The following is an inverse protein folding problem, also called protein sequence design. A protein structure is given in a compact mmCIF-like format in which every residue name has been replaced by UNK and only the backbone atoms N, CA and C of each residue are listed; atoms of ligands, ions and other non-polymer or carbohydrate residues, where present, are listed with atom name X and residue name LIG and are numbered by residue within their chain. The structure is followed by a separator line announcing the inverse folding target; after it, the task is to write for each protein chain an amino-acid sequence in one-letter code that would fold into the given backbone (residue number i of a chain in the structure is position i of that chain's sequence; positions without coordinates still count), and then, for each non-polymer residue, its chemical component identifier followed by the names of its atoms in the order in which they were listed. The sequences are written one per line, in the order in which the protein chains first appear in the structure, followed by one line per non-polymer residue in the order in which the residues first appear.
data_IF_840485030261
#
_entry.id   IF_840485030261
#
_cell.length_a   1.000
_cell.length_b   1.000
_cell.length_c   1.000
_cell.angle_alpha   90.00
_cell.angle_beta   90.00
_cell.angle_gamma   90.00
#
_symmetry.space_group_name_H-M   'P 1'
#
loop_
_entity.id
_entity.type
_entity.pdbx_description
1 polymer ?
#
# COMPACT_ATOMS: atom_id res chain seq x y z
N UNK A 1 2.99 -8.90 -15.80
CA UNK A 1 2.29 -9.86 -14.40
C UNK A 1 2.45 -8.31 -13.59
N UNK A 2 1.31 -8.63 -12.84
CA UNK A 2 1.79 -7.61 -11.67
C UNK A 2 3.41 -7.50 -10.98
N UNK A 3 3.27 -6.61 -10.20
CA UNK A 3 5.19 -6.03 -9.46
C UNK A 3 4.39 -7.07 -7.97
N UNK A 4 3.06 -6.55 -7.84
CA UNK A 4 2.43 -6.92 -6.20
C UNK A 4 1.10 -7.75 -6.26
N UNK A 5 0.72 -8.35 -5.32
CA UNK A 5 -0.90 -8.60 -5.88
C UNK A 5 -1.34 -9.09 -7.11
N UNK A 6 -2.42 -9.74 -6.85
CA UNK A 6 -3.41 -10.18 -7.64
C UNK A 6 -4.40 -9.63 -8.34
N UNK A 7 -4.70 -9.21 -9.60
CA UNK A 7 -5.74 -8.70 -10.54
C UNK A 7 -6.88 -10.11 -10.75
N UNK A 8 -7.81 -9.71 -10.28
CA UNK A 8 -8.78 -10.59 -10.73
C UNK A 8 -9.76 -9.93 -11.42
N UNK A 9 -10.76 -11.11 -12.30
CA UNK A 9 -12.06 -10.41 -13.55
C UNK A 9 -12.92 -10.11 -12.71
N UNK A 10 -13.65 -8.75 -13.24
CA UNK A 10 -14.72 -8.68 -12.63
C UNK A 10 -16.26 -9.60 -12.36
N UNK A 11 -16.52 -9.49 -10.79
CA UNK A 11 -17.74 -10.54 -10.86
C UNK A 11 -17.24 -11.46 -10.40
N UNK A 12 -15.84 -11.58 -9.83
CA UNK A 12 -15.32 -12.54 -8.82
C UNK A 12 -15.67 -12.43 -7.51
N UNK A 13 -16.53 -13.74 -6.81
CA UNK A 13 -17.05 -13.63 -5.92
C UNK A 13 -15.98 -13.48 -4.69
N UNK A 14 -16.22 -12.16 -3.73
CA UNK A 14 -15.08 -12.45 -2.83
C UNK A 14 -16.08 -12.56 -1.53
N UNK A 15 -16.09 -13.22 -0.28
CA UNK A 15 -16.37 -13.18 0.85
C UNK A 15 -15.57 -11.99 1.77
N UNK A 16 -15.88 -11.23 1.78
CA UNK A 16 -15.10 -9.77 2.44
C UNK A 16 -16.18 -8.67 3.28
N UNK A 17 -15.50 -8.24 4.31
CA UNK A 17 -15.92 -7.04 4.94
C UNK A 17 -15.57 -5.92 4.53
N UNK A 18 -16.74 -4.83 4.19
CA UNK A 18 -16.37 -3.58 3.84
C UNK A 18 -15.64 -3.16 4.81
N UNK A 19 -15.00 -2.41 4.44
CA UNK A 19 -13.81 -1.01 5.03
C UNK A 19 -14.44 0.21 4.57
N UNK A 20 -14.23 0.55 3.35
CA UNK A 20 -14.59 1.66 2.60
C UNK A 20 -14.42 1.96 1.44
N UNK A 21 -14.56 3.18 1.26
CA UNK A 21 -14.40 3.87 -0.22
C UNK A 21 -12.97 4.66 -0.58
N UNK A 22 -12.55 4.62 -1.62
CA UNK A 22 -11.24 5.55 -2.04
C UNK A 22 -11.62 6.32 -3.12
N UNK A 23 -10.75 7.07 -3.35
CA UNK A 23 -10.86 8.25 -4.47
C UNK A 23 -9.40 8.49 -4.67
N UNK A 24 -8.58 8.16 -6.07
CA UNK A 24 -7.31 9.01 -6.38
C UNK A 24 -7.64 10.25 -6.86
N UNK A 25 -6.86 10.98 -7.12
CA UNK A 25 -6.16 12.36 -7.85
C UNK A 25 -6.96 12.60 -8.86
N UNK A 26 -7.27 11.47 -10.11
CA UNK A 26 -8.13 11.77 -11.35
C UNK A 26 -9.46 11.15 -10.93
N UNK A 27 -10.38 11.11 -9.54
CA UNK A 27 -11.33 11.24 -9.24
C UNK A 27 -11.70 10.19 -9.71
N UNK A 28 -11.18 8.61 -9.90
CA UNK A 28 -11.61 7.12 -9.93
C UNK A 28 -12.02 6.81 -8.50
N UNK A 29 -12.87 5.93 -8.54
CA UNK A 29 -13.75 5.49 -7.37
C UNK A 29 -13.63 4.05 -6.70
N UNK A 30 -13.19 3.70 -5.81
CA UNK A 30 -13.00 2.26 -5.20
C UNK A 30 -13.79 1.78 -4.07
N UNK A 31 -14.44 0.48 -4.14
CA UNK A 31 -14.24 -0.16 -2.94
C UNK A 31 -12.79 -0.63 -2.03
N UNK A 32 -13.16 -0.68 -1.20
CA UNK A 32 -11.63 -1.02 0.01
C UNK A 32 -12.53 -1.91 0.94
N UNK A 33 -12.41 -3.24 1.19
CA UNK A 33 -12.47 -4.32 1.95
C UNK A 33 -11.22 -5.19 2.33
N UNK A 34 -11.78 -6.17 3.32
CA UNK A 34 -11.00 -7.31 3.67
C UNK A 34 -11.55 -8.35 3.20
N UNK A 35 -10.81 -9.82 3.36
CA UNK A 35 -11.41 -10.88 3.06
C UNK A 35 -12.09 -10.94 4.97
N UNK A 36 -12.95 -12.16 5.01
CA UNK A 36 -13.50 -12.41 6.54
C UNK A 36 -12.63 -12.50 7.05
N UNK A 37 -11.39 -13.17 7.31
CA UNK A 37 -10.65 -13.34 7.99
C UNK A 37 -9.74 -11.70 8.51
N UNK A 38 -10.41 -11.19 7.77
CA UNK A 38 -9.06 -9.59 7.72
C UNK A 38 -7.53 -9.80 7.70
N UNK A 39 -7.11 -10.74 6.79
CA UNK A 39 -5.58 -11.19 6.22
C UNK A 39 -5.72 -10.45 5.02
N UNK A 40 -6.29 -10.32 4.08
CA UNK A 40 -5.92 -9.81 2.40
C UNK A 40 -6.83 -8.01 2.48
N UNK A 41 -6.10 -7.52 2.36
CA UNK A 41 -6.71 -6.07 1.54
C UNK A 41 -7.47 -6.61 0.20
N UNK A 42 -8.12 -5.98 0.06
CA UNK A 42 -9.10 -6.34 -1.24
C UNK A 42 -9.56 -4.90 -1.56
N UNK A 43 -9.04 -4.40 -3.35
CA UNK A 43 -9.57 -3.23 -3.61
C UNK A 43 -10.51 -3.64 -4.79
N UNK A 44 -11.72 -2.94 -4.97
CA UNK A 44 -12.73 -3.22 -6.20
C UNK A 44 -12.36 -1.46 -7.26
N UNK A 45 -11.69 -1.56 -8.50
CA UNK A 45 -12.12 -0.29 -9.22
C UNK A 45 -13.75 -0.23 -9.60
N UNK A 46 -14.33 0.60 -9.13
CA UNK A 46 -15.99 0.95 -9.18
C UNK A 46 -16.15 1.26 -11.27
N UNK A 47 -14.76 1.34 -11.94
CA UNK A 47 -14.74 2.00 -13.34
C UNK A 47 -15.14 0.94 -14.19
N UNK A 48 -14.10 -0.33 -13.43
CA UNK A 48 -13.61 -1.23 -14.27
C UNK A 48 -14.27 -2.84 -14.05
N UNK A 49 -14.95 -3.13 -12.50
CA UNK A 49 -15.32 -3.97 -11.62
C UNK A 49 -14.26 -4.80 -11.35
N UNK A 50 -13.26 -4.51 -11.51
CA UNK A 50 -11.83 -5.54 -11.35
C UNK A 50 -11.89 -5.39 -9.84
N UNK A 51 -11.08 -6.58 -9.19
CA UNK A 51 -10.59 -7.01 -8.02
C UNK A 51 -8.83 -7.09 -8.05
N UNK A 52 -8.85 -5.96 -6.82
CA UNK A 52 -7.28 -6.00 -6.64
C UNK A 52 -7.12 -6.83 -5.34
N UNK A 53 -6.31 -8.40 -5.16
CA UNK A 53 -5.85 -8.27 -3.52
C UNK A 53 -4.29 -8.37 -3.12
N UNK A 54 -4.27 -7.92 -1.71
CA UNK A 54 -2.84 -7.89 -1.63
C UNK A 54 -2.52 -9.14 -0.39
N UNK A 55 -1.42 -9.60 -0.99
CA UNK A 55 -1.20 -10.82 0.57
C UNK A 55 -0.43 -9.50 1.20
N UNK A 56 0.04 -10.17 2.43
CA UNK A 56 0.94 -9.64 3.63
C UNK A 56 2.04 -9.52 3.25
N UNK A 57 2.62 -10.69 2.31
CA UNK A 57 4.04 -10.44 1.92
C UNK A 57 4.31 -9.23 1.22
N UNK A 58 3.52 -8.91 0.40
CA UNK A 58 3.32 -7.96 -0.56
C UNK A 58 3.56 -6.45 -0.10
N UNK A 59 2.41 -6.38 1.52
CA UNK A 59 2.49 -5.38 2.25
C UNK A 59 4.13 -5.39 2.65
N UNK A 60 4.95 -6.14 2.93
CA UNK A 60 6.04 -6.14 3.70
C UNK A 60 6.63 -5.87 2.40
N UNK A 61 6.96 -6.09 1.44
CA UNK A 61 7.27 -5.73 0.10
C UNK A 61 7.66 -4.23 0.00
N UNK A 62 5.83 -3.51 -0.06
CA UNK A 62 6.15 -2.54 -0.40
C UNK A 62 6.37 -1.15 0.69
N UNK A 63 6.44 -2.12 2.45
CA UNK A 63 6.76 -1.10 3.73
C UNK A 63 8.26 -1.05 3.38
N UNK A 64 9.03 -2.24 3.02
CA UNK A 64 10.63 -1.87 2.66
C UNK A 64 10.96 -0.97 1.72
N UNK A 65 10.46 -0.85 0.48
CA UNK A 65 10.63 -0.22 -0.62
C UNK A 65 10.26 1.01 -0.16
N UNK A 66 8.91 1.60 1.15
CA UNK A 66 8.89 2.85 1.38
C UNK A 66 10.11 3.13 2.54
N UNK A 67 10.67 2.53 2.83
CA UNK A 67 11.84 2.60 3.53
C UNK A 67 11.07 2.03 5.30
N UNK A 68 10.31 1.65 5.27
CA UNK A 68 10.10 1.32 7.41
C UNK A 68 11.41 0.64 7.67
N UNK A 69 12.34 0.04 6.71
CA UNK A 69 14.04 -0.23 8.01
C UNK A 69 14.66 1.00 7.51
N UNK A 70 14.60 2.05 6.65
CA UNK A 70 15.46 2.93 6.66
C UNK A 70 16.10 3.87 7.52
N UNK A 71 17.03 3.85 8.65
CA UNK A 71 17.47 4.28 9.78
C UNK A 71 17.69 5.40 9.47
N UNK A 72 16.40 6.42 10.29
CA UNK A 72 17.04 7.85 10.44
C UNK A 72 18.52 8.48 10.13
N UNK A 73 18.73 8.49 9.35
CA UNK A 73 20.34 9.06 9.63
C UNK A 73 20.33 10.24 9.93
N UNK A 74 20.49 10.59 11.31
CA UNK A 74 21.00 11.96 11.62
C UNK A 74 22.30 12.52 11.29
N UNK A 75 21.84 14.11 10.13
CA UNK A 75 22.43 14.42 9.80
C UNK A 75 23.63 15.14 10.79
N UNK A 76 25.10 14.64 10.91
CA UNK A 76 26.24 14.96 11.57
C UNK A 76 26.75 16.22 11.02
N UNK A 77 26.30 17.01 12.29
CA UNK A 77 26.43 18.44 11.75
C UNK A 77 27.94 18.62 12.58
N UNK A 78 28.76 19.25 11.13
CA UNK A 78 29.96 19.10 11.36
C UNK A 78 30.68 20.46 11.79
N UNK A 79 30.77 19.68 13.54
CA UNK A 79 31.56 20.78 14.44
C UNK A 79 32.75 20.32 13.72
N UNK A 80 33.55 21.06 12.61
CA UNK A 80 34.84 21.91 12.65
C UNK A 80 34.87 22.94 11.98
N UNK A 81 34.24 24.15 12.77
CA UNK A 81 34.76 25.46 12.84
C UNK A 81 34.36 26.39 14.14
N UNK A 82 35.51 26.48 14.70
CA UNK A 82 35.72 27.20 16.06
C UNK A 82 37.04 26.33 17.11
N UNK A 83 37.80 26.57 16.32
CA UNK A 83 39.21 26.05 17.62
C UNK A 83 40.31 26.79 17.06
N UNK A 84 40.30 28.33 15.89
CA UNK A 84 41.19 29.13 15.65
C UNK A 84 40.61 30.08 15.53
N UNK A 85 40.64 30.78 17.34
CA UNK A 85 40.98 31.91 17.17
C UNK A 85 41.41 32.31 18.83
#
# INVERSE_FOLDING_TARGET
MSKYGKIHPPRTLFFRNAVGEMKDDEGNKYECTTNVSGEHPIIQSKQTGKWFTLTWTDIVKLAIEAGVDKKRVRAKAAIKANKEK
#
